data_IF_574552161066
#
_entry.id   IF_574552161066
#
_cell.length_a   1.000
_cell.length_b   1.000
_cell.length_c   1.000
_cell.angle_alpha   90.00
_cell.angle_beta   90.00
_cell.angle_gamma   90.00
#
_symmetry.space_group_name_H-M   'P 1'
#
loop_
_entity.id
_entity.type
_entity.pdbx_description
1 polymer ?
#
# COMPACT_ATOMS: atom_id res chain seq x y z
N UNK A 1 15.96 -10.37 -8.89
CA UNK A 1 14.80 -10.43 -9.86
C UNK A 1 14.46 -8.68 -9.40
N UNK A 2 14.02 -8.12 -10.53
CA UNK A 2 13.88 -6.46 -10.96
C UNK A 2 12.49 -6.13 -9.81
N UNK A 3 11.93 -6.65 -9.22
CA UNK A 3 10.75 -6.06 -8.54
C UNK A 3 10.98 -5.51 -7.13
N UNK A 4 11.04 -4.15 -6.83
CA UNK A 4 11.86 -3.46 -5.74
C UNK A 4 11.23 -2.05 -6.08
N UNK A 5 9.84 -1.56 -6.43
CA UNK A 5 8.86 -0.58 -5.84
C UNK A 5 7.83 -1.05 -4.87
N UNK A 6 8.12 -2.06 -4.17
CA UNK A 6 7.86 -2.74 -2.78
C UNK A 6 9.06 -2.53 -1.58
N UNK A 7 8.51 -1.65 -0.59
CA UNK A 7 9.07 -1.31 0.56
C UNK A 7 8.28 -1.89 1.81
N UNK A 8 9.32 -2.37 2.87
CA UNK A 8 8.77 -2.61 4.06
C UNK A 8 7.54 -1.12 4.49
N UNK A 9 6.54 -1.44 5.20
CA UNK A 9 5.43 -0.78 5.67
C UNK A 9 5.97 0.23 6.70
N UNK A 10 7.11 -0.37 7.76
CA UNK A 10 7.22 0.92 8.73
C UNK A 10 8.32 2.11 8.01
N UNK A 11 8.35 1.94 6.43
CA UNK A 11 8.80 2.92 5.61
C UNK A 11 7.96 4.32 4.94
N UNK A 12 6.47 3.43 5.20
CA UNK A 12 5.41 4.49 4.47
C UNK A 12 5.44 5.60 5.21
N UNK A 13 5.09 6.75 4.87
CA UNK A 13 4.92 8.26 5.63
C UNK A 13 3.54 7.93 6.07
N UNK A 14 3.39 8.99 7.44
CA UNK A 14 1.61 8.92 7.86
C UNK A 14 0.74 9.59 7.18
N UNK A 15 -0.09 8.94 6.88
CA UNK A 15 -1.67 9.81 5.94
C UNK A 15 -1.27 9.58 4.63
N UNK A 16 -0.52 8.74 3.84
CA UNK A 16 -0.36 8.69 2.56
C UNK A 16 -1.37 7.38 2.17
N UNK A 17 -1.64 7.07 1.22
CA UNK A 17 -2.96 6.25 0.38
C UNK A 17 -3.09 7.23 -1.15
N UNK A 18 -4.04 6.50 -2.30
CA UNK A 18 -4.47 5.33 -2.23
C UNK A 18 -2.97 4.20 -2.43
N UNK A 19 -2.26 3.42 -1.97
CA UNK A 19 -1.14 2.60 -2.17
C UNK A 19 -1.30 1.64 -2.33
N UNK A 20 -0.57 0.43 -2.74
CA UNK A 20 -1.08 -1.50 -2.62
C UNK A 20 0.22 -2.14 -1.72
N UNK A 21 -0.61 -2.71 -0.92
CA UNK A 21 -0.46 -3.30 0.58
C UNK A 21 -0.51 -4.71 0.04
N UNK A 22 0.50 -4.76 1.16
CA UNK A 22 0.83 -6.45 0.71
C UNK A 22 0.58 -7.33 2.66
N UNK A 23 -0.09 -8.04 2.73
CA UNK A 23 -0.38 -8.77 4.32
C UNK A 23 1.01 -9.49 4.70
N UNK A 24 1.30 -10.47 3.75
CA UNK A 24 2.24 -11.80 3.71
C UNK A 24 4.02 -10.97 3.21
N UNK A 25 4.57 -11.67 3.22
CA UNK A 25 6.45 -12.00 2.90
C UNK A 25 6.60 -12.18 1.87
N UNK A 26 5.60 -13.58 0.89
CA UNK A 26 5.65 -14.03 0.03
C UNK A 26 6.14 -12.64 -1.30
N UNK A 27 6.43 -13.29 -2.24
CA UNK A 27 6.55 -12.40 -3.75
C UNK A 27 4.19 -12.63 -4.30
N UNK A 28 4.07 -13.83 -3.96
CA UNK A 28 3.14 -14.44 -4.91
C UNK A 28 1.90 -14.52 -3.81
N UNK A 29 2.04 -13.55 -2.79
CA UNK A 29 0.68 -13.23 -1.83
C UNK A 29 -0.52 -12.08 -2.29
N UNK A 30 -1.04 -11.54 -2.17
CA UNK A 30 -2.49 -11.17 -2.79
C UNK A 30 -2.30 -9.60 -2.05
N UNK A 31 -1.96 -8.76 -2.79
CA UNK A 31 -2.32 -7.42 -2.66
C UNK A 31 -3.14 -6.33 -2.81
N UNK A 32 -3.62 -5.83 -2.23
CA UNK A 32 -4.64 -4.63 -2.87
C UNK A 32 -4.86 -3.68 -2.61
N UNK A 33 -5.56 -2.55 -2.85
CA UNK A 33 -5.41 -1.17 -2.38
C UNK A 33 -6.13 -0.57 -0.84
N UNK A 34 -5.12 0.19 0.01
CA UNK A 34 -5.03 0.80 1.04
C UNK A 34 -4.95 1.87 1.62
N UNK A 35 -5.03 2.67 2.20
CA UNK A 35 -4.47 3.68 3.36
C UNK A 35 -4.34 3.66 4.43
N UNK A 36 -3.37 4.20 4.75
CA UNK A 36 -3.19 4.37 6.57
C UNK A 36 -3.74 5.89 7.04
N UNK A 37 -4.59 6.12 7.90
CA UNK A 37 -5.56 6.97 8.60
C UNK A 37 -4.20 7.49 9.13
N UNK A 38 -4.46 9.02 9.01
CA UNK A 38 -3.59 9.80 9.26
C UNK A 38 -3.96 9.96 10.95
N UNK A 39 -5.17 10.11 11.26
CA UNK A 39 -5.37 10.30 13.20
C UNK A 39 -5.06 9.31 13.45
N UNK A 40 -5.14 7.57 13.46
CA UNK A 40 -4.63 6.51 14.25
C UNK A 40 -3.36 6.22 13.82
N UNK A 41 -2.87 6.26 12.65
CA UNK A 41 -2.00 5.18 11.89
C UNK A 41 -2.04 4.47 11.62
N UNK A 42 -3.22 3.70 11.88
CA UNK A 42 -4.06 2.38 11.54
C UNK A 42 -3.97 2.08 9.93
N UNK A 43 -3.86 0.85 9.39
CA UNK A 43 -4.30 0.67 8.34
C UNK A 43 -5.42 0.18 7.68
N UNK A 44 -5.72 0.55 6.93
CA UNK A 44 -7.64 0.28 5.97
C UNK A 44 -7.02 0.06 4.67
N UNK A 45 -8.09 -1.05 4.29
CA UNK A 45 -8.13 -1.18 2.82
C UNK A 45 -9.65 -0.84 2.33
N UNK A 46 -10.07 -0.78 1.11
CA UNK A 46 -11.11 0.20 0.75
C UNK A 46 -12.44 -0.40 1.03
N UNK A 47 -12.20 -0.95 1.93
CA UNK A 47 -13.69 -1.58 2.45
C UNK A 47 -13.65 -0.82 4.06
N UNK A 48 -12.50 -0.28 4.56
CA UNK A 48 -12.42 0.71 5.57
C UNK A 48 -12.32 -0.56 6.79
N UNK A 49 -11.72 -1.70 6.13
CA UNK A 49 -11.35 -2.68 7.59
C UNK A 49 -10.08 -2.50 7.79
N UNK A 50 -9.76 -2.57 9.17
CA UNK A 50 -8.62 -2.65 9.53
C UNK A 50 -8.01 -3.58 9.23
N UNK A 51 -6.12 -3.77 8.91
CA UNK A 51 -5.52 -4.53 8.26
C UNK A 51 -4.14 -4.41 8.74
N UNK A 52 -3.41 -5.44 8.41
CA UNK A 52 -2.10 -5.16 9.05
C UNK A 52 -1.06 -5.43 7.87
N UNK A 53 -0.80 -4.64 6.66
CA UNK A 53 -0.22 -4.73 5.76
C UNK A 53 1.17 -4.81 6.32
N UNK A 54 2.42 -5.94 6.09
CA UNK A 54 4.31 -6.35 5.93
C UNK A 54 4.53 -5.26 4.65
N UNK A 55 4.22 -5.33 3.63
CA UNK A 55 4.72 -4.51 2.76
C UNK A 55 3.51 -3.38 1.92
N UNK A 56 4.28 -2.43 1.14
CA UNK A 56 3.68 -1.33 0.18
C UNK A 56 4.43 -0.76 -1.11
N UNK A 57 3.66 -0.64 -1.95
CA UNK A 57 3.81 -0.43 -3.25
C UNK A 57 3.09 1.25 -3.29
N UNK A 58 3.59 2.26 -3.63
CA UNK A 58 3.42 3.38 -4.15
C UNK A 58 2.75 3.19 -5.71
N UNK A 59 1.40 3.22 -5.89
CA UNK A 59 1.09 3.01 -7.33
C UNK A 59 0.88 4.14 -7.85
N UNK A 60 2.53 4.21 -8.61
CA UNK A 60 3.01 5.61 -9.63
C UNK A 60 1.77 5.90 -10.24
N UNK A 61 1.68 7.77 -9.90
CA UNK A 61 0.72 8.23 -10.14
C UNK A 61 0.37 8.30 -11.75
N UNK A 62 -0.96 7.62 -11.96
CA UNK A 62 -0.98 6.74 -13.60
C UNK A 62 -1.35 8.35 -14.09
N UNK A 63 -0.09 9.86 -14.66
CA UNK A 63 -0.71 10.54 -15.35
C UNK A 63 -1.88 9.67 -16.54
N UNK A 64 -2.84 10.25 -15.96
CA UNK A 64 -4.34 10.57 -17.12
C UNK A 64 -3.61 10.86 -18.25
N UNK A 65 -2.60 10.73 -19.17
CA UNK A 65 -2.81 10.74 -20.41
C UNK A 65 -4.05 10.59 -21.36
N UNK A 66 -5.12 10.46 -20.92
CA UNK A 66 -6.30 10.60 -21.69
C UNK A 66 -5.79 11.22 -22.65
N UNK A 67 -5.76 10.02 -23.80
CA UNK A 67 -5.55 10.24 -25.54
C UNK A 67 -6.76 10.33 -26.26
#
# INVERSE_FOLDING_TARGET
MPDTNWKPIKEAARGIGPMLLRVGSSTDDPFFVGYQDPDSGRWFDQENREVTPQWFCLVPAFDGAAS
#
